data_IF_248413878962
#
_entry.id   IF_248413878962
#
_cell.length_a   1.000
_cell.length_b   1.000
_cell.length_c   1.000
_cell.angle_alpha   90.00
_cell.angle_beta   90.00
_cell.angle_gamma   90.00
#
_symmetry.space_group_name_H-M   'P 1'
#
loop_
_entity.id
_entity.type
_entity.pdbx_description
1 polymer ?
#
# COMPACT_ATOMS: atom_id res chain seq x y z
N UNK A 1 5.36 -9.64 1.66
CA UNK A 1 6.39 -10.11 0.57
C UNK A 1 5.66 -11.03 -0.14
N UNK A 2 6.00 -11.12 -1.81
CA UNK A 2 5.12 -12.59 -2.62
C UNK A 2 6.29 -13.44 -2.57
N UNK A 3 5.45 -14.26 -2.72
CA UNK A 3 5.92 -16.51 -2.60
C UNK A 3 7.45 -16.07 -3.24
N UNK A 4 7.60 -15.35 -4.57
CA UNK A 4 8.56 -15.15 -4.98
C UNK A 4 9.92 -14.35 -4.79
N UNK A 5 9.38 -13.28 -4.13
CA UNK A 5 10.23 -12.61 -3.55
C UNK A 5 11.04 -12.97 -3.01
N UNK A 6 10.08 -13.70 -1.42
CA UNK A 6 10.80 -14.46 -0.41
C UNK A 6 11.75 -15.84 -0.78
N UNK A 7 11.38 -16.11 -1.91
CA UNK A 7 12.28 -17.73 -2.70
C UNK A 7 13.63 -16.79 -2.81
N UNK A 8 13.69 -15.12 -3.59
CA UNK A 8 14.58 -14.56 -4.37
C UNK A 8 15.65 -14.18 -3.39
N UNK A 9 15.22 -13.96 -2.32
CA UNK A 9 15.56 -13.38 -0.45
C UNK A 9 16.19 -14.55 0.03
N UNK A 10 15.53 -15.42 -0.14
CA UNK A 10 16.72 -16.47 0.57
C UNK A 10 17.89 -17.39 -0.50
N UNK A 11 17.64 -17.46 -1.79
CA UNK A 11 18.93 -17.59 -2.44
C UNK A 11 19.94 -16.68 -2.38
N UNK A 12 19.73 -15.60 -1.82
CA UNK A 12 20.95 -14.16 -1.95
C UNK A 12 21.91 -14.73 -1.01
N UNK A 13 22.59 -14.80 -0.73
CA UNK A 13 23.94 -15.10 0.49
C UNK A 13 24.82 -13.92 0.96
N UNK A 14 24.31 -12.55 0.47
CA UNK A 14 24.87 -11.19 0.71
C UNK A 14 24.07 -11.07 2.16
N UNK A 15 25.24 -10.28 2.67
CA UNK A 15 24.67 -10.07 3.83
C UNK A 15 23.78 -8.59 3.88
N UNK A 16 22.95 -8.85 4.60
CA UNK A 16 21.93 -7.69 4.71
C UNK A 16 22.08 -6.73 6.03
N UNK A 17 22.43 -5.59 5.33
CA UNK A 17 22.64 -4.32 6.63
C UNK A 17 21.16 -3.71 6.38
N UNK A 18 21.06 -3.58 7.85
CA UNK A 18 20.14 -2.72 8.36
C UNK A 18 20.22 -1.42 8.24
N UNK A 19 18.74 -1.06 7.10
CA UNK A 19 18.97 0.38 6.44
C UNK A 19 17.96 1.52 7.10
N UNK A 20 17.20 0.53 8.17
CA UNK A 20 16.50 1.83 8.91
C UNK A 20 16.42 1.59 10.25
N UNK A 21 16.79 2.79 10.69
CA UNK A 21 17.01 2.57 12.73
C UNK A 21 16.39 3.83 13.14
N UNK A 22 15.76 3.57 14.00
CA UNK A 22 14.70 4.68 14.93
C UNK A 22 15.43 5.62 15.11
N UNK A 23 14.54 6.88 15.00
CA UNK A 23 15.12 8.36 15.38
C UNK A 23 15.04 8.40 16.55
N UNK A 24 16.19 9.13 17.42
CA UNK A 24 16.50 9.14 18.61
C UNK A 24 15.78 10.24 19.03
N UNK A 25 15.25 11.38 17.93
CA UNK A 25 14.38 12.31 18.17
C UNK A 25 13.04 12.13 18.37
N UNK A 26 12.26 12.61 19.71
CA UNK A 26 11.18 12.37 19.84
C UNK A 26 10.53 13.73 19.41
N UNK A 27 9.78 13.87 18.29
CA UNK A 27 8.59 14.81 17.98
C UNK A 27 7.47 14.57 18.44
N UNK A 28 6.91 15.70 19.04
CA UNK A 28 5.40 16.48 19.77
C UNK A 28 4.49 15.56 17.93
N UNK A 29 3.19 14.96 18.46
CA UNK A 29 2.23 14.68 17.68
C UNK A 29 1.71 16.17 16.44
N UNK A 30 1.70 16.37 15.48
CA UNK A 30 1.22 17.34 14.91
C UNK A 30 -0.38 17.60 15.49
N UNK A 31 -0.83 18.72 14.99
CA UNK A 31 -2.32 19.06 15.36
C UNK A 31 -3.61 17.78 14.56
N UNK A 32 -4.12 17.40 14.47
CA UNK A 32 -4.86 16.41 13.81
C UNK A 32 -5.34 17.38 12.13
N UNK A 33 -5.05 16.90 11.00
CA UNK A 33 -5.16 17.45 10.00
C UNK A 33 -6.62 17.57 9.71
N UNK A 34 -7.56 18.21 9.34
CA UNK A 34 -9.28 18.57 8.99
C UNK A 34 -8.99 18.22 7.58
N UNK A 35 -10.37 17.27 7.28
CA UNK A 35 -10.55 16.31 5.83
C UNK A 35 -10.43 17.52 4.52
N UNK A 36 -10.37 18.74 4.31
CA UNK A 36 -9.97 20.35 3.74
C UNK A 36 -8.71 19.98 3.35
N UNK A 37 -7.79 20.00 4.40
CA UNK A 37 -6.47 20.35 4.22
C UNK A 37 -6.11 18.61 3.68
N UNK A 38 -6.45 17.57 4.08
CA UNK A 38 -6.19 16.30 3.47
C UNK A 38 -6.42 16.30 2.22
N UNK A 39 -7.69 16.41 1.62
CA UNK A 39 -7.99 16.14 0.18
C UNK A 39 -6.90 17.78 -0.39
N UNK A 40 -6.83 18.55 0.19
CA UNK A 40 -5.71 19.37 -0.76
C UNK A 40 -4.82 18.88 -0.84
N UNK A 41 -3.77 18.16 0.49
CA UNK A 41 -2.50 17.72 -0.14
C UNK A 41 -2.45 16.73 -0.76
N UNK A 42 -3.39 15.58 -0.67
CA UNK A 42 -3.18 14.12 -1.21
C UNK A 42 -3.39 14.85 -2.48
N UNK A 43 -4.64 15.82 -3.34
CA UNK A 43 -4.46 16.23 -4.69
C UNK A 43 -3.55 16.72 -4.87
N UNK A 44 -2.16 17.11 -4.09
CA UNK A 44 -0.98 17.44 -5.08
C UNK A 44 0.16 16.43 -5.63
N UNK A 45 -0.27 14.93 -5.14
CA UNK A 45 0.84 14.10 -5.31
C UNK A 45 -0.01 13.34 -6.53
N UNK A 46 -0.17 13.53 -7.86
CA UNK A 46 -0.95 12.44 -8.67
C UNK A 46 -0.83 11.33 -8.88
N UNK A 47 0.47 10.89 -8.63
CA UNK A 47 0.96 9.28 -7.92
C UNK A 47 -0.09 9.02 -7.09
N UNK A 48 0.04 9.13 -5.98
CA UNK A 48 -1.33 9.19 -5.08
C UNK A 48 -2.44 8.81 -5.55
N UNK A 49 -3.23 9.82 -6.33
CA UNK A 49 -4.34 10.13 -6.61
C UNK A 49 -5.33 8.96 -7.70
N UNK A 50 -3.64 8.57 -8.37
CA UNK A 50 -3.86 7.68 -9.83
C UNK A 50 -3.43 6.35 -9.27
N UNK A 51 -2.68 5.80 -8.46
CA UNK A 51 -2.52 4.43 -7.37
C UNK A 51 -3.99 4.25 -6.74
N UNK A 52 -4.31 5.22 -5.66
CA UNK A 52 -5.51 5.49 -4.83
C UNK A 52 -6.95 4.27 -5.81
N UNK A 53 -6.87 5.58 -6.81
CA UNK A 53 -7.83 5.40 -7.42
C UNK A 53 -8.44 3.95 -8.42
N UNK A 54 -7.40 3.90 -9.23
CA UNK A 54 -6.81 2.67 -9.89
C UNK A 54 -6.78 1.47 -8.92
N UNK A 55 -6.47 1.38 -7.58
CA UNK A 55 -6.22 0.21 -6.83
C UNK A 55 -7.80 -0.06 -6.20
N UNK A 56 -8.56 0.69 -6.18
CA UNK A 56 -10.17 0.90 -5.54
C UNK A 56 -10.66 -0.25 -6.54
N UNK A 57 -10.29 0.54 -8.41
CA UNK A 57 -11.21 -0.02 -8.68
C UNK A 57 -10.65 -1.55 -9.38
N UNK A 58 -9.34 -1.95 -9.78
CA UNK A 58 -9.40 -3.16 -9.53
C UNK A 58 -9.70 -4.15 -8.75
N UNK A 59 -9.55 -3.76 -7.41
CA UNK A 59 -9.72 -4.33 -6.08
C UNK A 59 -12.08 -4.71 -6.52
N UNK A 60 -12.10 -3.58 -6.70
CA UNK A 60 -14.04 -4.26 -7.02
C UNK A 60 -13.97 -4.68 -8.36
N UNK A 61 -13.16 -4.98 -9.46
CA UNK A 61 -13.18 -5.84 -10.60
C UNK A 61 -12.83 -7.39 -10.09
N UNK A 62 -11.96 -7.20 -9.41
CA UNK A 62 -11.79 -8.87 -8.44
C UNK A 62 -12.77 -8.81 -7.80
N UNK A 63 -13.62 -8.69 -6.95
CA UNK A 63 -14.33 -8.93 -6.03
C UNK A 63 -15.93 -9.26 -7.12
N UNK A 64 -16.10 -8.39 -7.68
CA UNK A 64 -17.28 -9.39 -8.86
C UNK A 64 -16.73 -10.30 -9.56
N UNK A 65 -15.40 -10.91 -9.93
CA UNK A 65 -15.47 -11.96 -10.62
C UNK A 65 -15.15 -12.86 -9.54
N UNK A 66 -14.97 -13.08 -8.22
CA UNK A 66 -15.24 -13.75 -7.09
C UNK A 66 -17.23 -14.19 -6.98
N UNK A 67 -17.75 -12.52 -6.83
CA UNK A 67 -19.32 -13.63 -6.92
C UNK A 67 -19.84 -14.15 -8.06
N UNK A 68 -18.90 -13.89 -9.16
CA UNK A 68 -19.93 -14.34 -10.49
C UNK A 68 -19.22 -15.93 -10.56
N UNK A 69 -17.90 -16.46 -9.53
CA UNK A 69 -17.90 -17.73 -9.72
C UNK A 69 -18.18 -18.40 -8.38
N UNK A 70 -18.77 -17.68 -7.51
CA UNK A 70 -19.67 -18.59 -6.55
C UNK A 70 -20.96 -18.63 -6.96
N UNK A 71 -21.39 -17.78 -7.48
CA UNK A 71 -23.41 -17.52 -8.29
C UNK A 71 -23.32 -18.63 -9.44
N UNK A 72 -22.11 -19.27 -10.17
CA UNK A 72 -21.64 -20.15 -10.93
C UNK A 72 -21.87 -21.91 -10.05
N UNK A 73 -21.33 -21.59 -9.61
CA UNK A 73 -21.31 -22.79 -8.42
C UNK A 73 -22.13 -23.28 -7.37
N UNK A 74 -23.50 -22.40 -6.97
CA UNK A 74 -24.79 -22.47 -6.15
C UNK A 74 -25.65 -22.79 -7.69
#
# INVERSE_FOLDING_TARGET
>A
LSTHLLKALKEKEEPVIRKLVPSSQMFHRPTPMTEAEFRWEHNQDAMAVEKLSEGIRLFAVDQRKLEDLLAAKL
#
